data_IF_938226795399
#
_entry.id   IF_938226795399
#
_cell.length_a   1.000
_cell.length_b   1.000
_cell.length_c   1.000
_cell.angle_alpha   90.00
_cell.angle_beta   90.00
_cell.angle_gamma   90.00
#
_symmetry.space_group_name_H-M   'P 1'
#
loop_
_entity.id
_entity.type
_entity.pdbx_description
1 polymer ?
#
# COMPACT_ATOMS: atom_id res chain seq x y z
N UNK A 1 0.12 -24.01 -22.73
CA UNK A 1 -1.04 -24.78 -22.21
C UNK A 1 -0.27 -26.10 -21.15
N UNK A 2 -0.16 -26.82 -22.03
CA UNK A 2 0.68 -28.10 -21.67
C UNK A 2 1.89 -27.94 -20.03
N UNK A 3 2.39 -27.02 -20.81
CA UNK A 3 4.01 -27.02 -19.90
C UNK A 3 3.44 -26.54 -18.51
N UNK A 4 2.42 -25.32 -18.31
CA UNK A 4 2.16 -24.56 -17.23
C UNK A 4 1.51 -25.71 -16.25
N UNK A 5 0.31 -26.39 -16.96
CA UNK A 5 0.02 -27.36 -15.82
C UNK A 5 1.13 -28.79 -15.03
N UNK A 6 2.17 -29.29 -16.09
CA UNK A 6 3.15 -29.80 -15.86
C UNK A 6 3.80 -28.99 -14.16
N UNK A 7 4.00 -27.80 -14.86
CA UNK A 7 5.28 -26.97 -13.61
C UNK A 7 4.16 -26.39 -12.44
N UNK A 8 2.58 -26.46 -12.19
CA UNK A 8 1.92 -25.93 -11.34
C UNK A 8 2.13 -27.70 -10.51
N UNK A 9 1.46 -28.92 -11.49
CA UNK A 9 1.65 -30.17 -10.33
C UNK A 9 2.97 -30.28 -10.01
N UNK A 10 4.26 -29.77 -10.34
CA UNK A 10 5.82 -30.19 -9.67
C UNK A 10 5.72 -29.08 -8.54
N UNK A 11 5.38 -28.13 -8.43
CA UNK A 11 5.75 -26.68 -8.11
C UNK A 11 4.53 -27.23 -6.56
N UNK A 12 3.39 -27.76 -6.78
CA UNK A 12 2.21 -27.54 -5.77
C UNK A 12 2.83 -29.32 -5.01
N UNK A 13 4.00 -30.43 -5.91
CA UNK A 13 4.39 -31.34 -5.04
C UNK A 13 5.33 -30.63 -3.78
N UNK A 14 6.54 -29.89 -4.46
CA UNK A 14 7.28 -29.23 -4.39
C UNK A 14 6.79 -28.51 -2.32
N UNK A 15 5.90 -27.55 -2.70
CA UNK A 15 5.18 -27.30 -1.86
C UNK A 15 4.47 -28.01 -1.06
N UNK A 16 3.84 -28.85 -1.13
CA UNK A 16 3.32 -30.10 -0.13
C UNK A 16 4.23 -30.20 0.94
N UNK A 17 6.14 -30.64 0.30
CA UNK A 17 6.70 -31.04 1.11
C UNK A 17 7.86 -30.05 1.78
N UNK A 18 7.42 -28.13 1.55
CA UNK A 18 8.01 -27.50 2.71
C UNK A 18 7.21 -27.01 3.11
N UNK A 19 5.53 -26.93 3.46
CA UNK A 19 3.86 -26.31 3.84
C UNK A 19 4.40 -26.94 5.39
N UNK A 20 4.82 -26.36 5.69
CA UNK A 20 5.20 -26.55 7.34
C UNK A 20 3.89 -27.07 8.70
N UNK A 21 2.61 -26.21 8.09
CA UNK A 21 2.08 -25.73 9.09
C UNK A 21 0.98 -26.46 7.77
N UNK A 22 0.79 -27.19 6.99
CA UNK A 22 -0.02 -28.05 6.07
C UNK A 22 -1.82 -27.07 5.47
N UNK A 23 -1.81 -25.66 5.84
CA UNK A 23 -2.81 -24.78 5.34
C UNK A 23 -3.00 -24.84 3.88
N UNK A 24 -2.07 -25.39 3.00
CA UNK A 24 -1.99 -25.49 1.53
C UNK A 24 -1.96 -23.73 1.08
N UNK A 25 -1.66 -22.50 2.40
CA UNK A 25 -0.80 -21.53 1.73
C UNK A 25 0.57 -21.64 1.76
N UNK A 26 1.05 -20.15 1.12
CA UNK A 26 2.81 -20.38 1.64
C UNK A 26 2.96 -18.55 2.11
N UNK A 27 3.46 -19.04 3.03
CA UNK A 27 4.02 -17.52 3.96
C UNK A 27 5.51 -17.34 3.02
N UNK A 28 5.71 -16.06 3.74
CA UNK A 28 6.80 -15.33 3.01
C UNK A 28 8.30 -16.29 3.74
N UNK A 29 8.17 -17.09 4.78
CA UNK A 29 9.18 -18.08 5.27
C UNK A 29 9.39 -19.28 4.24
N UNK A 30 8.02 -20.14 3.87
CA UNK A 30 7.92 -21.41 2.91
C UNK A 30 8.25 -20.30 0.98
N UNK A 31 8.01 -19.34 1.04
CA UNK A 31 8.59 -19.30 -0.68
C UNK A 31 10.02 -18.61 -0.34
N UNK A 32 10.68 -18.42 0.72
CA UNK A 32 12.23 -18.49 1.14
C UNK A 32 12.51 -19.93 1.18
N UNK A 33 12.33 -20.96 1.47
CA UNK A 33 12.62 -22.19 1.30
C UNK A 33 12.19 -22.26 -0.09
N UNK A 34 11.16 -22.43 -0.38
CA UNK A 34 10.95 -22.56 -2.50
C UNK A 34 12.18 -22.11 -3.15
N UNK A 35 13.03 -21.01 -2.89
CA UNK A 35 13.61 -19.72 -4.00
C UNK A 35 15.08 -20.45 -3.37
N UNK A 36 15.21 -21.35 -2.37
CA UNK A 36 16.40 -22.31 -1.88
C UNK A 36 16.24 -23.60 -2.74
N UNK A 37 15.26 -23.81 -2.91
CA UNK A 37 15.24 -25.75 -3.37
C UNK A 37 15.54 -25.28 -5.44
N UNK A 38 16.70 -26.26 -5.58
CA UNK A 38 17.26 -26.35 -6.78
C UNK A 38 16.12 -26.74 -7.91
N UNK A 39 14.97 -27.61 -7.38
CA UNK A 39 13.90 -28.27 -8.23
C UNK A 39 12.95 -27.14 -8.56
N UNK A 40 12.79 -26.40 -7.72
CA UNK A 40 11.72 -25.69 -7.77
C UNK A 40 11.78 -24.38 -8.58
N UNK A 41 13.50 -23.76 -8.77
CA UNK A 41 14.07 -22.95 -9.77
C UNK A 41 13.98 -23.32 -11.00
N UNK A 42 14.24 -24.63 -11.04
CA UNK A 42 14.29 -25.06 -12.31
C UNK A 42 12.68 -25.18 -12.95
N UNK A 43 11.68 -25.45 -12.10
CA UNK A 43 10.35 -25.45 -12.44
C UNK A 43 10.12 -23.98 -12.95
N UNK A 44 10.22 -23.20 -12.39
CA UNK A 44 10.29 -21.78 -12.44
C UNK A 44 10.83 -21.16 -13.91
N UNK A 45 11.84 -21.63 -14.03
CA UNK A 45 12.75 -21.43 -15.24
C UNK A 45 11.93 -22.01 -16.80
N UNK A 46 11.73 -23.73 -15.90
CA UNK A 46 10.74 -23.98 -17.51
C UNK A 46 9.53 -23.23 -18.00
N UNK A 47 9.14 -23.09 -17.26
CA UNK A 47 8.12 -21.89 -17.50
C UNK A 47 8.46 -20.67 -17.92
N UNK A 48 9.43 -20.18 -17.66
CA UNK A 48 10.12 -18.66 -18.30
C UNK A 48 9.65 -17.72 -17.65
N UNK A 49 10.01 -18.29 -15.96
CA UNK A 49 9.85 -16.94 -14.98
C UNK A 49 11.21 -17.34 -14.42
N UNK A 50 11.58 -15.87 -14.67
CA UNK A 50 13.24 -16.31 -14.30
C UNK A 50 13.07 -16.00 -12.25
N UNK A 51 13.56 -16.67 -11.02
CA UNK A 51 13.34 -16.55 -10.12
C UNK A 51 14.40 -15.75 -9.40
N UNK A 52 15.11 -15.03 -10.00
CA UNK A 52 16.10 -13.93 -9.19
C UNK A 52 15.09 -12.41 -9.42
N UNK A 53 14.36 -12.17 -10.53
CA UNK A 53 13.06 -11.26 -10.54
C UNK A 53 12.02 -11.61 -9.15
N UNK A 54 11.49 -12.96 -9.04
CA UNK A 54 10.60 -13.04 -7.99
C UNK A 54 10.34 -12.59 -6.70
N UNK A 55 12.11 -12.42 -6.60
CA UNK A 55 12.48 -12.25 -5.08
C UNK A 55 12.19 -10.58 -4.75
N UNK A 56 12.27 -9.55 -5.92
CA UNK A 56 11.76 -8.45 -6.06
C UNK A 56 10.28 -8.23 -5.44
N UNK A 57 9.62 -8.99 -5.87
CA UNK A 57 8.14 -8.94 -6.19
C UNK A 57 7.63 -9.71 -4.51
N UNK A 58 8.27 -9.99 -3.84
CA UNK A 58 8.14 -10.87 -2.48
C UNK A 58 7.83 -10.04 -1.51
N UNK A 59 8.03 -8.86 -1.45
CA UNK A 59 7.39 -7.60 -0.25
C UNK A 59 6.02 -7.51 -0.94
N UNK A 60 5.66 -7.03 -2.29
CA UNK A 60 3.93 -7.28 -2.74
C UNK A 60 3.26 -8.19 -2.80
N UNK A 61 3.28 -9.30 -2.53
CA UNK A 61 2.79 -10.48 -2.23
C UNK A 61 2.65 -10.94 -0.93
N UNK A 62 3.62 -10.90 -0.34
CA UNK A 62 3.71 -11.31 1.24
C UNK A 62 3.58 -10.40 2.52
N UNK A 63 3.19 -8.76 2.03
CA UNK A 63 2.95 -8.34 2.93
C UNK A 63 1.89 -7.30 2.30
N UNK A 64 1.19 -7.05 3.33
CA UNK A 64 -0.25 -5.55 3.09
C UNK A 64 -0.41 -4.56 4.36
N UNK A 65 0.06 -3.48 3.83
CA UNK A 65 0.73 -2.27 4.62
C UNK A 65 1.64 -2.79 5.84
N UNK A 66 2.90 -3.73 5.50
CA UNK A 66 3.58 -4.22 6.32
C UNK A 66 3.18 -4.80 7.50
N UNK A 67 2.21 -5.87 7.24
CA UNK A 67 1.48 -6.87 7.80
C UNK A 67 1.67 -8.18 6.99
N UNK A 68 2.58 -9.38 7.58
CA UNK A 68 2.65 -10.37 6.63
C UNK A 68 1.53 -10.91 6.23
N UNK A 69 1.23 -11.38 5.54
CA UNK A 69 0.00 -12.00 4.81
C UNK A 69 0.42 -13.67 3.64
N UNK A 70 -0.39 -14.79 3.38
CA UNK A 70 -0.10 -16.02 3.46
C UNK A 70 -0.70 -16.03 2.10
N UNK A 71 -0.15 -16.88 0.65
CA UNK A 71 -1.36 -16.81 -0.39
C UNK A 71 -1.69 -17.98 -0.75
N UNK A 72 -2.74 -18.39 -1.16
CA UNK A 72 -2.88 -19.38 -1.97
C UNK A 72 -1.89 -19.85 -2.56
N UNK A 73 -1.78 -21.17 -2.90
CA UNK A 73 -1.41 -22.07 -4.36
C UNK A 73 -1.53 -21.23 -5.39
N UNK A 74 -2.70 -20.89 -5.82
CA UNK A 74 -3.48 -21.20 -6.62
C UNK A 74 -2.78 -19.48 -7.11
N UNK A 75 -2.83 -18.56 -6.27
CA UNK A 75 -2.93 -17.12 -6.37
C UNK A 75 -1.41 -16.88 -6.48
N UNK A 76 -0.57 -17.58 -6.02
CA UNK A 76 0.47 -17.36 -5.66
C UNK A 76 1.51 -17.76 -7.17
N UNK A 77 0.69 -18.84 -7.96
CA UNK A 77 1.36 -19.50 -9.14
C UNK A 77 0.51 -18.52 -10.40
N UNK A 78 -0.44 -17.68 -10.40
CA UNK A 78 -0.89 -17.19 -10.87
C UNK A 78 -0.11 -15.55 -11.11
N UNK A 79 0.54 -15.20 -9.84
CA UNK A 79 1.46 -13.87 -9.55
C UNK A 79 2.69 -14.21 -10.33
N UNK A 80 3.27 -15.53 -10.35
CA UNK A 80 5.05 -16.04 -10.65
C UNK A 80 4.30 -16.31 -11.83
N UNK A 81 3.27 -16.48 -12.76
CA UNK A 81 3.24 -17.10 -14.29
C UNK A 81 2.49 -15.66 -14.97
N UNK A 82 2.33 -14.38 -14.11
CA UNK A 82 2.22 -13.11 -14.84
C UNK A 82 3.63 -12.44 -15.37
N UNK A 83 4.87 -12.85 -14.19
CA UNK A 83 5.67 -12.39 -14.60
C UNK A 83 6.84 -13.32 -15.67
N UNK A 84 6.23 -14.09 -16.39
CA UNK A 84 6.55 -14.51 -17.28
C UNK A 84 7.13 -13.68 -18.28
N UNK A 85 8.30 -13.96 -19.01
CA UNK A 85 8.79 -13.12 -19.59
C UNK A 85 7.94 -12.68 -21.28
N UNK A 86 7.07 -13.94 -21.32
CA UNK A 86 6.16 -13.61 -22.77
C UNK A 86 5.22 -13.29 -22.75
N UNK A 87 4.90 -12.48 -21.31
CA UNK A 87 4.00 -11.59 -21.13
C UNK A 87 4.47 -9.85 -21.61
N UNK A 88 4.23 -9.82 -22.98
CA UNK A 88 4.37 -8.58 -23.15
C UNK A 88 3.19 -7.28 -23.00
N UNK A 89 3.23 -6.85 -22.30
CA UNK A 89 2.21 -5.51 -22.01
C UNK A 89 1.89 -4.88 -22.79
N UNK A 90 0.63 -4.93 -23.49
CA UNK A 90 -0.43 -4.42 -24.23
C UNK A 90 -0.94 -2.63 -23.92
N UNK A 91 -1.25 -2.34 -24.75
CA UNK A 91 -1.73 -0.81 -24.76
C UNK A 91 -2.79 -1.11 -24.01
N UNK A 92 -3.84 -2.30 -23.50
CA UNK A 92 -4.86 -2.21 -23.01
C UNK A 92 -4.24 -2.63 -21.66
N UNK A 93 -3.01 -3.20 -21.33
CA UNK A 93 -2.88 -2.89 -20.10
C UNK A 93 -2.91 -1.59 -19.15
N UNK A 94 -1.67 -0.90 -20.14
CA UNK A 94 -1.22 0.35 -19.76
C UNK A 94 -2.57 1.01 -19.98
N UNK A 95 -3.34 1.03 -20.34
CA UNK A 95 -4.82 1.54 -20.28
C UNK A 95 -5.35 1.46 -19.17
N UNK A 96 -5.79 -0.10 -18.87
CA UNK A 96 -6.19 -0.53 -17.38
C UNK A 96 -5.38 0.21 -16.37
N UNK A 97 -3.90 -0.06 -16.43
CA UNK A 97 -3.06 1.00 -15.20
C UNK A 97 -3.47 2.17 -14.69
N UNK A 98 -3.51 3.26 -16.50
CA UNK A 98 -3.74 4.26 -16.32
C UNK A 98 -5.20 4.51 -15.53
N UNK A 99 -6.21 3.88 -16.05
CA UNK A 99 -7.57 3.89 -15.19
C UNK A 99 -7.44 3.90 -13.80
N UNK A 100 -6.97 2.97 -13.27
CA UNK A 100 -6.67 2.50 -12.09
C UNK A 100 -6.24 3.35 -11.52
N UNK A 101 -4.97 4.16 -11.74
CA UNK A 101 -4.41 5.08 -10.73
C UNK A 101 -4.91 6.34 -11.17
N UNK A 102 -5.71 6.81 -12.15
CA UNK A 102 -6.51 8.42 -12.17
C UNK A 102 -7.35 8.26 -11.05
N UNK A 103 -8.36 6.69 -10.11
CA UNK A 103 -9.10 6.76 -9.49
C UNK A 103 -8.37 6.82 -8.35
N UNK A 104 -7.22 6.17 -7.74
CA UNK A 104 -6.43 6.90 -6.86
C UNK A 104 -6.12 8.18 -7.24
N UNK A 105 -5.70 8.72 -7.42
CA UNK A 105 -5.35 9.81 -7.48
C UNK A 105 -6.60 10.72 -7.25
N UNK A 106 -7.26 10.66 -7.85
CA UNK A 106 -8.91 11.32 -7.72
C UNK A 106 -8.98 11.50 -6.15
N UNK A 107 -8.93 10.31 -5.69
CA UNK A 107 -9.59 10.05 -4.74
C UNK A 107 -8.37 10.63 -3.27
N UNK A 108 -6.98 11.16 -3.99
CA UNK A 108 -6.16 11.20 -2.66
C UNK A 108 -6.19 13.07 -3.00
N UNK A 109 -6.66 13.57 -4.28
CA UNK A 109 -6.89 15.10 -4.28
C UNK A 109 -7.91 15.25 -3.43
N UNK A 110 -8.80 14.61 -3.27
CA UNK A 110 -10.21 14.80 -2.45
C UNK A 110 -9.93 14.93 -1.10
N UNK A 111 -9.12 13.75 -0.24
CA UNK A 111 -8.64 14.00 0.99
C UNK A 111 -7.64 15.16 1.06
N UNK A 112 -6.50 15.64 -0.13
CA UNK A 112 -6.10 16.66 0.35
C UNK A 112 -6.92 17.75 0.22
N UNK A 113 -7.64 18.27 -0.18
CA UNK A 113 -8.58 19.66 -0.72
C UNK A 113 -9.26 19.26 1.01
N UNK A 114 -9.81 17.95 1.47
CA UNK A 114 -10.50 18.16 2.62
C UNK A 114 -9.73 18.36 3.89
N UNK A 115 -8.19 18.10 3.64
CA UNK A 115 -7.52 18.21 4.69
C UNK A 115 -7.31 19.95 4.85
N UNK A 116 -7.07 20.71 3.52
CA UNK A 116 -6.64 22.27 3.50
C UNK A 116 -7.89 22.58 3.96
N UNK A 117 -9.51 22.22 3.55
CA UNK A 117 -10.36 22.96 3.90
C UNK A 117 -10.88 22.80 5.43
N UNK A 118 -10.19 21.75 6.41
CA UNK A 118 -10.22 21.88 7.87
C UNK A 118 -9.36 22.48 8.26
N UNK A 119 -7.92 22.75 7.65
CA UNK A 119 -6.96 23.64 8.05
C UNK A 119 -7.39 24.89 8.30
N UNK A 120 -7.79 25.69 6.83
CA UNK A 120 -8.20 27.03 6.89
C UNK A 120 -9.44 27.13 7.93
N UNK A 121 -10.45 26.74 8.16
CA UNK A 121 -11.29 26.75 9.25
C UNK A 121 -11.10 26.59 10.56
N UNK A 122 -9.73 25.84 10.78
CA UNK A 122 -9.63 25.86 12.12
C UNK A 122 -8.43 27.08 12.53
N UNK A 123 -7.69 27.66 11.05
CA UNK A 123 -7.16 28.82 11.36
C UNK A 123 -7.97 29.79 11.43
N UNK A 124 -8.94 29.90 10.61
CA UNK A 124 -10.04 31.01 10.92
C UNK A 124 -10.98 31.49 12.09
N UNK A 125 -11.04 30.05 12.84
CA UNK A 125 -11.96 30.10 13.83
C UNK A 125 -11.17 30.57 15.04
N UNK A 126 -9.51 29.60 14.92
CA UNK A 126 -8.41 30.25 16.16
C UNK A 126 -7.70 32.10 15.74
N UNK A 127 -8.22 32.63 14.79
CA UNK A 127 -8.13 33.92 14.18
C UNK A 127 -8.97 34.97 14.97
N UNK A 128 -10.26 34.39 14.90
CA UNK A 128 -11.88 35.19 15.05
C UNK A 128 -11.43 35.06 16.72
N UNK A 129 -11.45 34.03 17.37
CA UNK A 129 -11.05 33.96 18.69
C UNK A 129 -10.22 34.96 19.35
N UNK A 130 -9.00 35.09 19.02
CA UNK A 130 -8.26 36.18 18.89
C UNK A 130 -8.48 37.59 18.91
N UNK A 131 -9.03 37.78 17.77
CA UNK A 131 -9.60 39.17 17.71
C UNK A 131 -10.89 39.50 18.82
N UNK A 132 -11.88 38.07 19.23
CA UNK A 132 -12.70 38.81 20.53
C UNK A 132 -11.72 39.14 21.52
N UNK A 133 -10.64 37.94 21.72
CA UNK A 133 -10.15 38.49 23.34
C UNK A 133 -8.85 39.70 23.20
N UNK A 134 -9.14 39.99 21.96
CA UNK A 134 -7.96 41.49 22.16
C UNK A 134 -8.95 42.52 22.31
N UNK A 135 -9.99 42.44 21.82
CA UNK A 135 -11.41 43.20 22.41
C UNK A 135 -11.97 43.48 23.76
N UNK A 136 -11.78 42.52 24.27
CA UNK A 136 -12.16 42.38 25.74
C UNK A 136 -11.26 43.05 26.55
N UNK A 137 -10.09 42.62 26.50
CA UNK A 137 -9.02 42.99 26.91
C UNK A 137 -8.56 44.52 26.51
N UNK A 138 -8.78 44.94 25.36
CA UNK A 138 -9.25 46.66 25.14
C UNK A 138 -10.33 47.84 25.83
N UNK A 139 -11.16 46.83 26.25
CA UNK A 139 -12.53 47.92 26.59
C UNK A 139 -12.01 47.82 27.96
N UNK A 140 -11.47 46.57 28.64
CA UNK A 140 -10.31 46.73 29.85
C UNK A 140 -9.44 47.55 30.17
N UNK A 141 -8.45 47.32 29.43
CA UNK A 141 -7.49 48.26 29.55
C UNK A 141 -8.33 50.28 29.71
N UNK A 142 -9.33 50.49 28.73
CA UNK A 142 -9.58 51.47 28.69
C UNK A 142 -10.43 51.64 30.26
N UNK A 143 -11.50 51.11 30.50
CA UNK A 143 -11.84 51.43 31.72
C UNK A 143 -10.79 51.63 33.25
N UNK A 144 -10.02 50.78 33.39
CA UNK A 144 -8.45 50.98 34.10
C UNK A 144 -8.19 52.23 34.22
N UNK A 145 -8.28 52.68 33.00
CA UNK A 145 -7.10 54.17 32.60
C UNK A 145 -8.28 55.35 32.77
N UNK A 146 -9.86 54.96 32.69
CA UNK A 146 -10.79 56.00 33.07
C UNK A 146 -10.83 55.97 34.87
N UNK A 147 -10.96 54.96 35.19
CA UNK A 147 -10.76 54.96 36.54
C UNK A 147 -9.71 55.34 37.50
N UNK A 148 -8.86 55.36 36.91
CA UNK A 148 -7.28 55.71 37.09
C UNK A 148 -7.03 57.62 37.38
N UNK A 149 -7.99 57.99 36.22
CA UNK A 149 -8.23 59.03 35.74
C UNK A 149 -9.22 59.98 36.79
N UNK A 150 -10.58 59.18 37.27
CA UNK A 150 -11.24 59.73 38.47
C UNK A 150 -10.52 59.88 39.62
N UNK A 151 -9.93 59.23 40.00
CA UNK A 151 -9.10 59.29 40.94
C UNK A 151 -8.31 60.72 41.12
N UNK A 152 -7.61 60.85 40.15
CA UNK A 152 -6.85 61.94 39.84
C UNK A 152 -7.95 63.60 40.29
#
# INVERSE_FOLDING_TARGET
EILTHTVSEKMQSIIGTLDGDSDNQISFEEFRKIMNYPEALQALEDVGVDPMHIVDFAELWFFDEGVPIQQSFDSFMDMVLDLRSSNGATVKDIKHLWLESKQKFTNVEQSLNQKFTNVDQKFNATKTSIEENHGVLDKRTRRLEAELSAMR
#
